data_IF_360149730024
#
_entry.id   IF_360149730024
#
_cell.length_a   1.000
_cell.length_b   1.000
_cell.length_c   1.000
_cell.angle_alpha   90.00
_cell.angle_beta   90.00
_cell.angle_gamma   90.00
#
_symmetry.space_group_name_H-M   'P 1'
#
loop_
_entity.id
_entity.type
_entity.pdbx_description
1 polymer ?
#
# COMPACT_ATOMS: atom_id res chain seq x y z
N UNK A 1 19.66 -44.17 40.74
CA UNK A 1 18.92 -42.50 40.93
C UNK A 1 19.35 -42.03 42.48
N UNK A 2 20.25 -41.21 41.90
CA UNK A 2 20.32 -40.14 43.06
C UNK A 2 20.10 -39.25 44.08
N UNK A 3 19.62 -39.10 45.53
CA UNK A 3 19.02 -38.58 46.36
C UNK A 3 18.23 -37.49 45.52
N UNK A 4 17.21 -37.04 45.75
CA UNK A 4 16.22 -35.47 45.30
C UNK A 4 17.66 -34.72 46.28
N UNK A 5 18.12 -33.76 45.95
CA UNK A 5 18.73 -32.44 46.80
C UNK A 5 16.79 -31.49 46.70
N UNK A 6 16.83 -31.70 48.23
CA UNK A 6 15.69 -30.14 48.73
C UNK A 6 15.74 -28.53 47.86
N UNK A 7 15.47 -28.33 47.02
CA UNK A 7 15.36 -27.13 46.47
C UNK A 7 14.55 -26.01 47.43
N UNK A 8 15.86 -25.43 47.57
CA UNK A 8 15.33 -24.11 48.43
C UNK A 8 15.17 -23.21 47.34
N UNK A 9 14.26 -22.40 47.02
CA UNK A 9 13.66 -21.55 46.19
C UNK A 9 14.52 -20.22 46.53
N UNK A 10 15.17 -19.39 45.59
CA UNK A 10 15.90 -18.07 45.43
C UNK A 10 14.73 -17.30 46.08
N UNK A 11 15.52 -16.14 47.26
CA UNK A 11 14.71 -15.45 47.92
C UNK A 11 15.34 -14.17 47.10
N UNK A 12 15.47 -13.23 45.67
CA UNK A 12 16.14 -12.23 45.51
C UNK A 12 15.95 -11.18 46.66
N UNK A 13 17.10 -9.99 46.74
CA UNK A 13 17.07 -9.08 46.95
C UNK A 13 16.16 -8.12 46.10
N UNK A 14 15.09 -7.41 46.40
CA UNK A 14 14.36 -6.35 45.67
C UNK A 14 15.52 -4.94 46.16
N UNK A 15 16.06 -4.02 45.57
CA UNK A 15 15.97 -2.66 45.30
C UNK A 15 15.47 -2.60 46.45
N UNK A 16 16.09 -1.23 46.99
CA UNK A 16 15.08 -0.40 48.18
C UNK A 16 15.01 0.49 47.60
N UNK A 17 13.78 1.89 47.65
CA UNK A 17 13.52 2.92 47.36
C UNK A 17 12.35 2.99 46.98
N UNK A 18 11.80 4.28 45.70
CA UNK A 18 10.71 4.38 45.60
C UNK A 18 11.01 4.96 44.16
N UNK A 19 12.39 5.05 43.61
CA UNK A 19 12.51 5.18 42.02
C UNK A 19 11.90 4.72 40.89
N UNK A 20 11.77 5.10 40.05
CA UNK A 20 11.31 4.66 39.15
C UNK A 20 11.95 3.07 38.55
N UNK A 21 13.40 3.75 38.70
CA UNK A 21 14.63 2.81 38.36
C UNK A 21 14.34 1.87 39.45
N UNK A 22 14.05 1.72 40.79
CA UNK A 22 13.54 0.50 41.46
C UNK A 22 12.65 -0.40 41.49
N UNK A 23 11.44 0.17 41.19
CA UNK A 23 10.16 -0.22 40.47
C UNK A 23 10.43 -0.67 39.35
N UNK A 24 11.23 -0.20 38.44
CA UNK A 24 11.49 -1.40 37.14
C UNK A 24 12.58 -2.35 37.09
N UNK A 25 13.05 -2.43 37.89
CA UNK A 25 14.43 -3.26 38.75
C UNK A 25 13.63 -4.84 39.45
N UNK A 26 12.82 -3.90 40.24
CA UNK A 26 11.90 -5.03 41.16
C UNK A 26 10.36 -5.90 40.39
N UNK A 27 10.10 -5.17 39.26
CA UNK A 27 9.42 -5.80 37.96
C UNK A 27 10.20 -7.11 37.68
N UNK A 28 11.12 -5.94 36.79
CA UNK A 28 12.11 -7.60 35.77
C UNK A 28 12.23 -8.35 36.70
N UNK A 29 13.04 -8.50 37.92
CA UNK A 29 13.14 -9.16 38.95
C UNK A 29 12.37 -10.30 39.58
N UNK A 30 10.88 -9.40 39.42
CA UNK A 30 9.56 -10.56 39.96
C UNK A 30 9.39 -11.13 38.36
N UNK A 31 9.42 -11.13 37.34
CA UNK A 31 9.58 -11.34 36.27
C UNK A 31 10.30 -12.94 35.93
N UNK A 32 11.60 -12.37 36.04
CA UNK A 32 12.18 -13.45 35.91
C UNK A 32 12.28 -14.44 37.25
N UNK A 33 12.00 -14.21 38.39
CA UNK A 33 11.53 -15.11 39.55
C UNK A 33 10.76 -15.96 38.80
N UNK A 34 9.66 -15.54 38.50
CA UNK A 34 8.66 -16.48 37.53
C UNK A 34 9.24 -17.68 36.81
N UNK A 35 9.70 -17.12 35.87
CA UNK A 35 10.22 -18.22 35.16
C UNK A 35 10.98 -18.77 35.22
N UNK A 36 12.26 -18.61 36.19
CA UNK A 36 12.94 -19.35 36.91
C UNK A 36 12.38 -20.40 37.81
N UNK A 37 11.12 -19.73 38.78
CA UNK A 37 10.48 -20.65 39.47
C UNK A 37 9.80 -21.74 38.64
N UNK A 38 9.24 -21.41 37.78
CA UNK A 38 8.56 -22.37 36.54
C UNK A 38 8.95 -23.14 35.76
N UNK A 39 10.27 -22.64 35.49
CA UNK A 39 11.50 -24.00 35.27
C UNK A 39 12.22 -24.77 35.85
N UNK A 40 12.10 -26.21 35.86
CA UNK A 40 12.51 -26.62 36.99
C UNK A 40 13.91 -26.70 37.03
N UNK A 41 14.69 -26.45 38.46
CA UNK A 41 16.00 -26.50 38.84
C UNK A 41 17.14 -27.16 37.89
N UNK A 42 16.60 -28.10 37.22
CA UNK A 42 17.67 -28.25 36.36
C UNK A 42 18.11 -27.63 35.05
N UNK A 43 16.92 -26.66 34.46
CA UNK A 43 16.93 -25.47 33.26
C UNK A 43 17.68 -23.97 34.07
N UNK A 44 17.60 -23.63 35.44
CA UNK A 44 18.25 -22.82 36.08
C UNK A 44 19.51 -22.98 36.16
N UNK A 45 20.18 -24.30 36.55
CA UNK A 45 21.56 -24.28 36.73
C UNK A 45 22.04 -24.74 35.73
N UNK A 46 21.45 -25.28 34.92
CA UNK A 46 22.52 -24.80 33.36
C UNK A 46 22.25 -23.43 32.68
N UNK A 47 20.46 -22.83 32.56
CA UNK A 47 21.03 -21.44 32.14
C UNK A 47 21.62 -20.31 32.86
N UNK A 48 21.98 -20.26 34.01
CA UNK A 48 22.54 -19.44 34.47
C UNK A 48 24.36 -20.05 34.84
N UNK A 49 24.61 -20.99 34.49
CA UNK A 49 25.93 -21.78 34.36
C UNK A 49 26.32 -21.61 33.08
N UNK A 50 25.33 -21.91 31.80
CA UNK A 50 25.67 -21.30 30.55
C UNK A 50 25.78 -19.86 30.36
N UNK A 51 24.88 -18.80 31.05
CA UNK A 51 25.14 -17.24 30.89
C UNK A 51 26.45 -17.08 31.87
N UNK A 52 26.48 -17.65 32.27
CA UNK A 52 27.76 -17.48 33.64
C UNK A 52 29.14 -17.76 32.69
N UNK A 53 29.35 -19.34 31.79
CA UNK A 53 30.40 -19.61 30.92
C UNK A 53 30.41 -18.62 29.60
N UNK A 54 29.07 -18.31 29.26
CA UNK A 54 28.86 -17.06 27.89
C UNK A 54 30.16 -16.29 28.37
N UNK A 55 29.87 -15.53 29.13
CA UNK A 55 30.24 -14.15 29.98
C UNK A 55 31.22 -14.23 30.47
N UNK A 56 32.11 -14.88 31.06
CA UNK A 56 33.39 -15.55 31.46
C UNK A 56 34.00 -15.49 30.02
N UNK A 57 33.69 -16.18 29.08
CA UNK A 57 34.66 -16.55 27.78
C UNK A 57 34.34 -14.90 26.68
N UNK A 58 33.27 -14.29 27.33
CA UNK A 58 33.27 -13.00 26.20
C UNK A 58 34.15 -11.99 27.10
N UNK A 59 34.02 -12.08 28.51
CA UNK A 59 35.10 -11.48 28.91
C UNK A 59 36.47 -11.67 28.98
N UNK A 60 37.33 -12.66 28.35
CA UNK A 60 38.27 -13.24 28.03
C UNK A 60 38.45 -12.98 27.23
N UNK A 61 37.57 -13.29 25.99
CA UNK A 61 38.24 -13.39 24.38
C UNK A 61 37.82 -12.29 24.01
N UNK A 62 36.36 -12.08 24.35
CA UNK A 62 35.43 -10.47 23.84
C UNK A 62 36.63 -9.53 24.30
N UNK A 63 37.21 -9.01 25.15
CA UNK A 63 38.21 -8.50 25.54
C UNK A 63 39.41 -7.75 24.21
N UNK A 64 40.21 -9.11 24.30
CA UNK A 64 41.39 -9.05 23.84
C UNK A 64 41.12 -9.03 21.87
N UNK A 65 39.34 -9.31 21.48
CA UNK A 65 39.17 -9.13 20.23
C UNK A 65 38.58 -7.83 19.99
N UNK A 66 37.99 -7.49 20.79
CA UNK A 66 37.68 -5.79 20.71
C UNK A 66 39.03 -4.77 20.89
N UNK A 67 39.86 -5.41 21.89
CA UNK A 67 40.73 -4.67 22.25
C UNK A 67 41.99 -4.15 20.70
N UNK A 68 41.75 -5.25 20.06
CA UNK A 68 42.42 -5.65 18.79
C UNK A 68 41.63 -4.93 17.38
N UNK A 69 40.36 -4.32 17.84
CA UNK A 69 39.32 -3.90 16.65
C UNK A 69 39.21 -2.63 17.40
N UNK A 70 39.57 -2.00 18.30
CA UNK A 70 39.63 -0.29 18.96
C UNK A 70 41.24 0.43 18.35
N UNK A 71 42.04 -0.67 18.63
CA UNK A 71 43.34 -0.55 18.10
C UNK A 71 43.28 0.30 16.24
N UNK A 72 42.91 -0.73 15.95
CA UNK A 72 42.49 -1.01 14.14
C UNK A 72 41.75 -0.33 13.98
N UNK A 73 40.92 0.96 14.79
CA UNK A 73 39.80 1.96 14.53
C UNK A 73 40.61 3.27 14.84
N UNK A 74 41.30 3.02 15.79
CA UNK A 74 42.27 4.58 16.27
C UNK A 74 43.19 4.86 15.30
N UNK A 75 43.82 4.05 14.42
CA UNK A 75 44.82 4.09 13.74
C UNK A 75 44.18 4.54 12.37
N UNK A 76 42.83 4.94 12.39
CA UNK A 76 41.96 5.51 11.29
C UNK A 76 42.10 7.18 11.40
N UNK A 77 42.78 7.93 11.00
CA UNK A 77 43.05 9.18 11.61
C UNK A 77 41.91 10.61 11.20
N UNK A 78 40.94 10.04 10.06
CA UNK A 78 39.40 10.33 10.11
C UNK A 78 38.58 10.67 11.18
N UNK A 79 39.08 9.98 11.81
CA UNK A 79 37.58 9.48 13.28
C UNK A 79 37.28 10.69 14.21
N UNK A 80 36.29 11.60 13.77
CA UNK A 80 35.88 12.34 14.88
C UNK A 80 36.17 12.60 15.96
N UNK A 81 36.59 13.50 17.28
CA UNK A 81 37.65 13.14 18.38
C UNK A 81 36.54 12.62 19.52
N UNK A 82 35.23 13.07 19.00
CA UNK A 82 34.05 12.65 20.07
C UNK A 82 33.82 11.02 20.24
N UNK A 83 34.29 10.56 19.20
CA UNK A 83 34.12 9.07 18.50
C UNK A 83 35.46 8.05 19.11
N UNK A 84 36.41 9.06 19.50
CA UNK A 84 37.75 8.97 19.83
C UNK A 84 37.59 8.77 21.03
N UNK A 85 36.82 9.78 22.00
CA UNK A 85 36.66 9.80 23.84
C UNK A 85 36.02 8.38 23.54
N UNK A 86 35.10 8.15 22.71
CA UNK A 86 33.77 7.23 23.07
C UNK A 86 34.83 5.58 23.21
N UNK A 87 35.51 5.42 22.32
CA UNK A 87 36.56 4.19 21.82
C UNK A 87 37.76 4.10 23.50
N UNK A 88 38.29 5.19 23.66
CA UNK A 88 39.64 5.27 25.14
C UNK A 88 38.49 4.95 26.09
N UNK A 89 37.15 5.37 26.32
CA UNK A 89 36.41 4.72 27.55
C UNK A 89 36.50 3.53 27.54
N UNK A 90 35.97 2.73 26.15
CA UNK A 90 35.53 1.28 26.25
C UNK A 90 36.86 0.85 26.19
N UNK A 91 37.98 1.02 25.62
CA UNK A 91 39.17 0.56 25.60
C UNK A 91 39.74 -0.09 27.55
N UNK A 92 39.35 1.09 28.21
CA UNK A 92 39.31 0.63 30.04
C UNK A 92 37.72 0.59 30.22
N UNK A 93 37.11 0.13 30.23
CA UNK A 93 35.13 0.14 31.38
C UNK A 93 35.14 0.04 32.40
N UNK A 94 35.47 1.06 32.61
CA UNK A 94 35.74 1.55 34.27
C UNK A 94 33.69 1.58 34.55
N UNK A 95 33.14 0.47 34.74
CA UNK A 95 31.80 0.54 35.16
C UNK A 95 30.95 -0.45 34.19
N UNK A 96 29.74 -0.37 34.60
CA UNK A 96 28.91 -1.80 33.96
C UNK A 96 28.06 -0.73 32.70
N UNK A 97 27.97 0.57 32.80
CA UNK A 97 27.85 1.41 31.69
C UNK A 97 28.60 0.64 30.79
N UNK A 98 30.17 1.07 30.47
CA UNK A 98 30.68 0.85 29.69
C UNK A 98 30.77 -0.72 29.01
N UNK A 99 30.75 -1.44 29.97
CA UNK A 99 30.89 -2.66 30.03
C UNK A 99 29.50 -3.03 28.74
N UNK A 100 28.26 -2.55 28.99
CA UNK A 100 26.70 -2.59 27.99
C UNK A 100 27.25 -2.01 27.25
N UNK A 101 27.91 -0.81 26.96
CA UNK A 101 28.61 -0.29 25.61
C UNK A 101 29.21 -0.76 24.75
N UNK A 102 30.30 -1.70 24.88
CA UNK A 102 31.65 -2.37 24.79
C UNK A 102 30.95 -3.91 24.43
N UNK A 103 29.41 -4.30 25.18
CA UNK A 103 28.87 -5.28 24.58
C UNK A 103 27.92 -5.10 23.03
N UNK A 104 27.70 -3.40 23.12
CA UNK A 104 26.73 -3.40 22.31
C UNK A 104 27.55 -3.23 20.85
N UNK A 105 28.46 -2.50 20.93
CA UNK A 105 29.37 -2.38 20.04
C UNK A 105 30.38 -3.73 19.47
N UNK A 106 31.03 -4.24 20.51
CA UNK A 106 31.44 -6.08 19.82
C UNK A 106 30.08 -6.81 19.36
N UNK A 107 28.97 -6.20 19.72
CA UNK A 107 27.89 -6.88 19.18
C UNK A 107 27.58 -7.45 17.77
N UNK A 108 28.17 -6.65 16.69
CA UNK A 108 27.94 -6.46 15.62
C UNK A 108 29.44 -7.59 14.96
N UNK A 109 30.13 -7.47 15.46
CA UNK A 109 31.13 -8.62 15.25
C UNK A 109 30.64 -10.16 15.59
N UNK A 110 30.48 -10.17 16.83
CA UNK A 110 29.67 -11.57 16.90
C UNK A 110 28.04 -11.67 16.70
N UNK A 111 27.67 -10.58 15.99
CA UNK A 111 25.61 -10.38 15.94
C UNK A 111 25.06 -11.94 15.60
N UNK A 112 25.69 -12.59 14.99
CA UNK A 112 25.00 -13.69 14.13
C UNK A 112 24.63 -14.59 15.64
N UNK A 113 25.42 -14.81 16.32
CA UNK A 113 24.69 -16.51 17.64
C UNK A 113 24.58 -15.73 18.62
N UNK A 114 25.23 -14.42 19.21
CA UNK A 114 24.30 -14.21 19.94
C UNK A 114 23.53 -13.12 19.95
N UNK A 115 23.05 -12.54 18.99
CA UNK A 115 21.77 -12.11 18.43
C UNK A 115 21.00 -12.99 17.88
N UNK A 116 21.26 -14.15 17.63
CA UNK A 116 20.12 -15.42 17.43
C UNK A 116 19.28 -15.61 18.34
N UNK A 117 20.37 -15.79 19.17
CA UNK A 117 19.65 -16.46 20.72
C UNK A 117 18.98 -15.61 21.70
N UNK A 118 19.35 -14.14 21.34
CA UNK A 118 18.58 -13.24 21.91
C UNK A 118 17.46 -12.81 21.60
N UNK A 119 17.27 -12.66 20.39
CA UNK A 119 16.15 -12.59 19.30
C UNK A 119 15.22 -13.70 19.24
N UNK A 120 15.83 -15.24 19.59
CA UNK A 120 14.81 -15.96 20.01
C UNK A 120 14.11 -15.97 21.29
N UNK A 121 14.96 -15.11 22.87
CA UNK A 121 15.05 -15.03 23.63
C UNK A 121 13.84 -13.98 23.93
N UNK A 122 13.99 -12.73 23.31
CA UNK A 122 13.26 -11.76 23.08
C UNK A 122 12.05 -11.88 22.02
N UNK A 123 11.71 -12.64 21.44
CA UNK A 123 11.33 -12.90 20.61
C UNK A 123 9.44 -12.67 20.86
N UNK A 124 9.07 -13.10 21.68
CA UNK A 124 7.95 -13.11 22.19
C UNK A 124 7.46 -11.57 22.96
N UNK A 125 8.58 -10.82 23.68
CA UNK A 125 8.66 -9.55 24.00
C UNK A 125 8.39 -9.07 22.39
N UNK A 126 9.08 -8.91 21.63
CA UNK A 126 9.43 -8.17 20.47
C UNK A 126 8.06 -8.66 19.84
N UNK A 127 7.67 -9.68 19.41
CA UNK A 127 5.85 -9.60 18.56
C UNK A 127 4.84 -9.12 19.65
N UNK A 128 4.88 -8.81 20.75
CA UNK A 128 4.12 -8.16 22.31
C UNK A 128 4.30 -6.86 21.65
N UNK A 129 5.60 -6.03 21.97
CA UNK A 129 5.46 -4.54 21.50
C UNK A 129 5.40 -4.35 20.23
N UNK A 130 6.22 -4.93 19.51
CA UNK A 130 5.56 -5.00 17.89
C UNK A 130 4.02 -4.86 17.84
N UNK A 131 3.32 -5.62 18.54
CA UNK A 131 1.91 -5.95 18.39
C UNK A 131 1.37 -4.51 18.49
N UNK A 132 1.81 -3.99 20.10
CA UNK A 132 1.35 -2.86 20.73
C UNK A 132 1.79 -1.45 19.81
N UNK A 133 3.16 -1.25 19.11
CA UNK A 133 3.78 -0.88 18.84
C UNK A 133 3.23 -0.51 17.50
N UNK A 134 3.24 -1.42 16.40
CA UNK A 134 2.85 -1.58 14.74
C UNK A 134 1.15 -1.37 15.32
N UNK A 135 0.92 0.39 15.50
CA UNK A 135 0.01 0.95 15.23
C UNK A 135 -0.25 1.28 13.11
N UNK A 136 -0.70 -0.10 12.47
CA UNK A 136 -1.01 -0.66 11.54
C UNK A 136 -0.39 0.93 10.33
N UNK A 137 1.17 0.37 10.16
CA UNK A 137 1.84 1.80 9.30
C UNK A 137 1.22 0.94 7.72
N UNK A 138 0.62 2.10 7.19
CA UNK A 138 0.19 1.65 5.61
C UNK A 138 1.29 1.79 5.10
N UNK A 139 1.00 0.98 4.04
CA UNK A 139 1.65 0.28 3.08
C UNK A 139 1.76 1.96 2.46
N UNK A 140 3.15 1.94 1.76
CA UNK A 140 3.74 3.42 0.82
C UNK A 140 2.69 3.85 -0.25
N UNK A 141 1.73 2.99 -0.67
CA UNK A 141 0.94 3.36 -1.60
C UNK A 141 -0.17 3.44 -0.95
N UNK A 142 -0.63 2.97 0.67
CA UNK A 142 -2.26 3.51 0.73
C UNK A 142 -1.91 4.39 1.91
N UNK A 143 -0.84 4.78 2.70
CA UNK A 143 -0.09 6.65 2.66
C UNK A 143 -0.52 7.46 2.11
N UNK A 144 -0.08 7.09 0.90
CA UNK A 144 -0.04 8.34 -0.41
C UNK A 144 -1.60 8.38 -0.66
N UNK A 145 -2.30 7.30 -1.20
CA UNK A 145 -3.72 7.51 -1.63
C UNK A 145 -4.14 7.82 0.02
N UNK A 146 -4.23 7.91 1.29
CA UNK A 146 -4.87 8.21 2.17
C UNK A 146 -4.96 9.51 2.46
N UNK A 147 -3.38 9.89 1.65
CA UNK A 147 -2.97 11.59 1.60
C UNK A 147 -3.69 12.64 0.71
N UNK A 148 -3.73 11.75 -0.66
CA UNK A 148 -4.77 12.33 -1.62
C UNK A 148 -6.03 12.10 -1.02
N UNK A 149 -6.76 10.92 -1.17
CA UNK A 149 -7.90 11.56 -0.17
C UNK A 149 -8.38 12.30 0.71
N UNK A 150 -6.93 12.70 1.78
CA UNK A 150 -7.31 13.75 3.03
C UNK A 150 -7.40 12.97 4.26
N UNK A 151 -7.22 11.92 4.44
CA UNK A 151 -7.33 11.13 5.20
C UNK A 151 -5.94 10.86 6.11
N UNK A 152 -4.91 11.44 5.64
CA UNK A 152 -3.34 11.34 6.11
C UNK A 152 -2.65 13.08 5.94
N UNK A 153 -2.89 13.54 6.98
CA UNK A 153 -1.68 14.58 6.98
C UNK A 153 -0.40 14.51 5.91
N UNK A 154 -0.41 15.79 5.41
CA UNK A 154 1.08 15.60 5.01
C UNK A 154 1.83 15.86 5.44
N UNK A 155 2.33 16.22 6.66
CA UNK A 155 3.60 16.22 8.42
C UNK A 155 3.36 14.75 8.39
N UNK A 156 2.43 13.77 8.57
CA UNK A 156 2.01 12.45 8.69
C UNK A 156 2.62 11.12 7.16
N UNK A 157 2.81 11.89 5.79
CA UNK A 157 2.94 10.72 4.72
C UNK A 157 4.28 11.51 5.15
N UNK A 158 5.34 13.01 4.95
CA UNK A 158 6.43 13.09 5.22
C UNK A 158 6.93 12.42 5.95
N UNK A 159 6.80 11.99 7.51
CA UNK A 159 7.49 11.28 8.78
C UNK A 159 7.70 9.62 7.92
N UNK A 160 6.34 9.13 7.51
CA UNK A 160 6.19 8.10 6.74
C UNK A 160 7.55 7.59 5.56
N UNK A 161 7.50 8.81 4.50
CA UNK A 161 8.60 9.26 3.69
C UNK A 161 9.91 9.12 4.36
N UNK A 162 10.37 9.88 5.11
CA UNK A 162 11.42 9.90 6.04
C UNK A 162 12.28 8.68 6.73
N UNK A 163 11.37 8.14 7.13
CA UNK A 163 11.29 6.65 7.95
C UNK A 163 11.23 5.60 7.19
N UNK A 164 11.17 5.60 5.50
CA UNK A 164 11.10 4.55 4.46
C UNK A 164 12.45 5.36 3.99
N UNK A 165 13.72 6.41 4.48
CA UNK A 165 14.45 6.85 3.73
C UNK A 165 14.58 6.94 2.22
N UNK A 166 13.11 7.80 2.06
CA UNK A 166 12.69 8.56 1.04
C UNK A 166 13.38 9.87 0.73
N UNK A 167 14.00 11.03 0.05
CA UNK A 167 14.58 12.17 0.34
C UNK A 167 13.13 13.01 -0.21
N UNK A 168 13.21 14.23 0.51
CA UNK A 168 11.86 15.16 0.81
C UNK A 168 11.80 15.67 -0.91
N UNK A 169 12.42 15.60 -2.17
CA UNK A 169 12.38 15.66 -3.06
C UNK A 169 11.83 14.62 -4.23
N UNK A 170 11.26 13.64 -3.63
CA UNK A 170 10.61 12.08 -4.17
C UNK A 170 9.29 12.44 -3.43
N UNK A 171 8.75 13.42 -2.74
CA UNK A 171 7.82 13.40 -2.22
C UNK A 171 6.56 13.63 -3.17
N UNK A 172 6.84 15.00 -3.83
CA UNK A 172 5.87 15.21 -5.00
C UNK A 172 5.84 14.22 -6.24
N UNK A 173 6.62 13.06 -6.51
CA UNK A 173 7.00 12.39 -7.60
C UNK A 173 6.08 11.32 -6.83
N UNK A 174 5.71 10.32 -5.96
CA UNK A 174 5.26 9.86 -5.28
C UNK A 174 3.35 10.27 -5.23
N UNK A 175 3.91 11.63 -5.10
CA UNK A 175 2.22 12.06 -4.92
C UNK A 175 1.41 12.18 -6.53
N UNK A 176 2.32 12.15 -7.28
CA UNK A 176 1.75 12.05 -8.75
C UNK A 176 1.78 11.02 -9.45
N UNK A 177 2.75 10.18 -8.86
CA UNK A 177 2.34 8.62 -9.50
C UNK A 177 1.08 8.23 -8.82
N UNK A 178 0.57 8.10 -7.85
CA UNK A 178 -0.71 7.66 -6.83
C UNK A 178 -1.57 8.41 -7.40
N UNK A 179 -2.00 9.83 -7.85
CA UNK A 179 -2.85 10.68 -8.27
C UNK A 179 -3.69 10.03 -9.22
N UNK A 180 -4.63 9.83 -9.14
CA UNK A 180 -6.20 8.46 -10.03
C UNK A 180 -5.70 9.31 -11.37
N UNK A 181 -5.52 8.83 -11.92
CA UNK A 181 -5.15 9.64 -13.62
C UNK A 181 -6.33 9.27 -14.51
N UNK A 182 -6.99 9.94 -15.02
CA UNK A 182 -7.93 9.77 -16.16
C UNK A 182 -7.43 8.61 -16.72
N UNK A 183 -8.66 7.42 -17.18
CA UNK A 183 -7.74 6.72 -18.62
C UNK A 183 -7.86 7.08 -19.37
N UNK A 184 -7.05 6.75 -20.72
CA UNK A 184 -6.86 6.89 -21.66
C UNK A 184 -8.30 7.14 -22.49
N UNK A 185 -9.07 6.22 -22.42
CA UNK A 185 -10.18 5.93 -22.57
C UNK A 185 -11.14 6.86 -22.31
N UNK A 186 -11.09 7.23 -21.25
CA UNK A 186 -12.06 8.50 -20.24
C UNK A 186 -11.64 9.61 -20.86
N UNK A 187 -10.44 10.03 -21.28
CA UNK A 187 -9.85 11.07 -21.99
C UNK A 187 -10.12 11.47 -23.01
N UNK A 188 -10.73 10.27 -23.92
CA UNK A 188 -11.01 10.40 -25.37
C UNK A 188 -12.78 10.60 -24.76
N UNK A 189 -13.32 10.29 -24.20
CA UNK A 189 -14.84 10.31 -24.33
C UNK A 189 -14.90 11.71 -24.20
N UNK A 190 -14.22 12.33 -22.70
CA UNK A 190 -14.22 13.58 -22.54
C UNK A 190 -13.95 14.45 -24.28
N UNK A 191 -12.64 14.38 -25.02
CA UNK A 191 -12.78 14.76 -26.45
C UNK A 191 -14.29 15.09 -27.19
N UNK A 192 -14.51 13.39 -27.04
CA UNK A 192 -15.62 13.15 -28.03
C UNK A 192 -17.02 13.90 -27.58
N UNK A 193 -17.04 14.55 -26.27
CA UNK A 193 -18.07 15.08 -25.71
C UNK A 193 -17.84 16.74 -25.69
N UNK A 194 -16.68 17.13 -26.31
CA UNK A 194 -16.49 18.38 -26.45
C UNK A 194 -15.98 19.14 -25.04
N UNK A 195 -15.78 18.19 -23.71
CA UNK A 195 -15.34 18.68 -22.57
C UNK A 195 -13.95 19.03 -22.49
N UNK A 196 -13.26 19.13 -23.59
CA UNK A 196 -11.80 19.17 -23.22
C UNK A 196 -11.06 19.76 -24.80
N UNK A 197 -10.22 20.36 -24.80
CA UNK A 197 -9.86 20.44 -26.25
C UNK A 197 -8.29 19.59 -26.48
N UNK A 198 -8.13 19.32 -28.06
CA UNK A 198 -7.63 18.31 -28.38
C UNK A 198 -5.73 18.42 -27.88
N UNK A 199 -5.23 19.81 -27.70
CA UNK A 199 -3.99 20.56 -27.24
C UNK A 199 -3.85 19.91 -25.70
N UNK A 200 -5.12 20.00 -25.14
CA UNK A 200 -5.59 19.38 -23.55
C UNK A 200 -5.32 18.12 -23.25
N UNK A 201 -6.29 16.82 -24.50
CA UNK A 201 -5.98 15.38 -24.28
C UNK A 201 -4.16 15.15 -24.78
N UNK A 202 -3.50 16.23 -25.46
CA UNK A 202 -2.12 15.29 -25.89
C UNK A 202 -1.52 15.67 -24.83
N UNK A 203 -1.39 16.75 -23.96
CA UNK A 203 -0.96 16.95 -22.63
C UNK A 203 -1.06 16.01 -21.95
N UNK A 204 -2.39 15.95 -21.48
CA UNK A 204 -2.70 14.61 -20.18
C UNK A 204 -2.33 13.54 -20.79
N UNK A 205 -2.02 12.55 -22.09
CA UNK A 205 -1.75 11.77 -22.76
C UNK A 205 -0.13 11.77 -22.24
N UNK A 206 0.59 12.70 -22.83
CA UNK A 206 1.92 13.05 -22.82
C UNK A 206 2.28 12.72 -21.06
N UNK A 207 1.54 13.47 -20.37
CA UNK A 207 1.59 13.10 -18.91
C UNK A 207 1.65 12.03 -18.59
N UNK A 208 0.83 11.39 -18.97
CA UNK A 208 0.57 9.29 -18.80
C UNK A 208 1.50 8.54 -19.28
N UNK A 209 2.84 9.33 -20.00
CA UNK A 209 3.80 8.30 -20.58
C UNK A 209 3.72 8.01 -21.97
N UNK A 210 2.64 8.71 -22.51
CA UNK A 210 2.56 8.37 -24.39
C UNK A 210 3.54 9.13 -24.97
N UNK A 211 4.01 8.79 -25.91
CA UNK A 211 4.99 9.95 -26.85
C UNK A 211 3.77 10.27 -28.03
N UNK A 212 4.53 11.39 -28.97
CA UNK A 212 3.58 12.11 -29.48
C UNK A 212 3.38 10.60 -30.43
N UNK A 213 4.05 9.74 -31.42
CA UNK A 213 3.39 8.80 -32.14
C UNK A 213 2.35 7.77 -31.57
N UNK A 214 2.76 7.28 -30.55
CA UNK A 214 1.62 6.64 -30.03
C UNK A 214 0.37 7.43 -29.78
N UNK A 215 0.37 8.98 -29.48
CA UNK A 215 -0.83 9.53 -29.13
C UNK A 215 -1.59 10.27 -30.60
N UNK A 216 -0.25 9.86 -31.77
CA UNK A 216 -1.26 10.17 -32.85
C UNK A 216 -1.45 8.96 -33.62
N UNK A 217 -1.50 7.27 -33.44
CA UNK A 217 -2.04 6.42 -33.45
C UNK A 217 -3.09 6.26 -32.74
N UNK A 218 -3.08 6.45 -31.49
CA UNK A 218 -4.23 6.19 -30.72
C UNK A 218 -5.54 7.01 -31.51
N UNK A 219 -5.07 8.53 -31.80
CA UNK A 219 -6.03 9.54 -32.44
C UNK A 219 -6.54 9.16 -33.50
N UNK A 220 -5.88 8.18 -34.17
CA UNK A 220 -6.63 7.57 -35.40
C UNK A 220 -7.50 6.52 -35.37
N UNK A 221 -6.87 5.88 -34.14
CA UNK A 221 -7.90 4.43 -33.73
C UNK A 221 -9.26 4.90 -33.42
N UNK A 222 -8.86 6.23 -32.91
CA UNK A 222 -10.45 6.85 -32.06
C UNK A 222 -11.39 7.74 -33.26
N UNK A 223 -10.34 8.11 -34.60
CA UNK A 223 -11.29 9.50 -34.91
C UNK A 223 -11.64 8.62 -36.33
N UNK A 224 -11.10 7.64 -36.80
CA UNK A 224 -11.47 7.01 -37.49
C UNK A 224 -11.98 5.89 -37.50
N UNK A 225 -12.54 5.67 -36.43
CA UNK A 225 -12.93 3.96 -35.75
C UNK A 225 -13.94 4.41 -35.16
N UNK A 226 -15.46 5.02 -34.97
CA UNK A 226 -16.18 4.92 -33.95
C UNK A 226 -17.12 3.85 -33.99
N UNK A 227 -16.69 2.96 -33.50
CA UNK A 227 -17.22 0.95 -33.44
C UNK A 227 -18.59 1.45 -34.34
N UNK A 228 -18.52 0.65 -35.26
CA UNK A 228 -20.44 0.47 -35.88
C UNK A 228 -21.69 0.24 -34.65
N UNK A 229 -21.59 0.01 -33.72
CA UNK A 229 -22.41 -0.40 -32.79
C UNK A 229 -22.44 1.39 -32.07
N UNK A 230 -21.38 1.86 -31.18
CA UNK A 230 -21.41 3.36 -31.25
C UNK A 230 -21.89 4.71 -32.23
N UNK A 231 -21.46 4.40 -33.61
CA UNK A 231 -22.44 4.82 -34.38
C UNK A 231 -23.86 4.59 -34.35
N UNK A 232 -24.24 3.65 -34.88
CA UNK A 232 -25.75 2.83 -34.35
C UNK A 232 -26.31 3.80 -33.11
N UNK A 233 -25.91 3.76 -32.30
CA UNK A 233 -26.16 4.31 -30.74
C UNK A 233 -26.25 6.03 -31.39
N UNK A 234 -25.26 6.59 -32.01
CA UNK A 234 -25.10 8.24 -32.36
C UNK A 234 -26.52 8.34 -33.01
N UNK A 235 -27.00 7.50 -34.06
CA UNK A 235 -27.88 7.30 -34.71
C UNK A 235 -29.48 7.23 -34.50
N UNK A 236 -29.18 6.83 -33.36
CA UNK A 236 -30.46 6.30 -32.37
C UNK A 236 -30.91 7.57 -31.63
N UNK A 237 -29.56 8.14 -31.31
CA UNK A 237 -30.09 9.50 -30.23
C UNK A 237 -29.81 10.32 -31.45
N UNK A 238 -30.08 10.79 -32.50
CA UNK A 238 -30.45 11.58 -33.38
C UNK A 238 -28.79 12.75 -33.51
N UNK A 239 -28.09 11.94 -32.96
CA UNK A 239 -26.65 12.66 -33.59
C UNK A 239 -26.28 12.91 -34.68
N UNK A 240 -26.49 11.93 -35.33
CA UNK A 240 -26.02 11.53 -36.99
C UNK A 240 -26.99 11.09 -37.30
N UNK A 241 -27.20 11.21 -39.10
CA UNK A 241 -28.15 11.14 -39.86
C UNK A 241 -27.90 9.84 -40.51
N UNK A 242 -28.51 9.25 -40.78
CA UNK A 242 -28.52 8.07 -41.80
C UNK A 242 -27.42 7.89 -42.74
N UNK A 243 -27.69 8.87 -43.01
CA UNK A 243 -26.55 9.11 -44.58
C UNK A 243 -25.10 8.95 -43.65
N UNK A 244 -24.94 9.63 -42.37
CA UNK A 244 -23.75 10.04 -42.20
C UNK A 244 -23.45 8.05 -41.82
N UNK A 245 -24.16 7.89 -41.04
CA UNK A 245 -24.42 6.41 -40.64
C UNK A 245 -23.61 5.25 -41.69
N UNK A 246 -24.39 5.21 -42.75
CA UNK A 246 -23.68 4.77 -44.16
C UNK A 246 -22.38 4.75 -44.03
N UNK A 247 -21.59 6.21 -44.28
CA UNK A 247 -20.70 6.56 -44.15
C UNK A 247 -19.60 6.18 -42.89
N UNK A 248 -20.31 6.42 -42.45
CA UNK A 248 -19.25 5.61 -40.68
C UNK A 248 -19.08 4.54 -41.22
N UNK A 249 -19.79 3.41 -41.26
CA UNK A 249 -19.88 2.19 -41.75
C UNK A 249 -19.10 1.31 -43.09
N UNK A 250 -19.36 2.37 -43.95
CA UNK A 250 -18.70 2.03 -44.77
C UNK A 250 -16.89 2.00 -44.71
N UNK A 251 -16.61 2.98 -44.05
CA UNK A 251 -14.92 3.04 -43.45
C UNK A 251 -14.85 1.93 -42.99
N UNK A 252 -15.41 0.79 -42.57
CA UNK A 252 -15.44 -0.56 -42.15
C UNK A 252 -15.47 -1.38 -42.83
N UNK A 253 -15.53 -1.28 -44.02
CA UNK A 253 -15.99 -2.46 -45.35
C UNK A 253 -17.35 -3.30 -44.85
N UNK A 254 -18.40 -2.51 -44.30
CA UNK A 254 -19.57 -2.72 -43.51
C UNK A 254 -20.51 -2.31 -44.90
N UNK A 255 -21.25 -3.33 -45.39
CA UNK A 255 -22.21 -2.73 -46.69
C UNK A 255 -23.47 -2.07 -45.94
N UNK A 256 -24.18 -1.13 -46.61
CA UNK A 256 -25.60 -0.67 -46.78
C UNK A 256 -26.44 -1.76 -46.21
N UNK A 257 -26.32 -2.76 -46.02
CA UNK A 257 -27.55 -4.09 -46.18
C UNK A 257 -26.85 -4.64 -44.60
N UNK A 258 -25.61 -4.77 -44.43
CA UNK A 258 -25.46 -5.08 -43.10
C UNK A 258 -25.33 -4.07 -42.20
N UNK A 259 -25.18 -3.11 -42.23
CA UNK A 259 -25.16 -1.57 -41.82
C UNK A 259 -27.01 -1.80 -41.34
N UNK A 260 -28.25 -1.82 -41.95
CA UNK A 260 -29.13 -1.63 -41.59
C UNK A 260 -29.75 -3.00 -40.70
N UNK A 261 -29.33 -4.22 -41.31
CA UNK A 261 -29.08 -5.59 -40.35
C UNK A 261 -28.54 -5.26 -39.04
N UNK A 262 -27.31 -4.59 -39.02
CA UNK A 262 -26.74 -3.98 -37.77
C UNK A 262 -27.92 -2.46 -36.68
N UNK A 263 -28.25 -2.17 -37.81
CA UNK A 263 -29.49 -1.11 -37.38
C UNK A 263 -31.02 -1.85 -36.50
N UNK A 264 -31.50 -2.95 -37.35
CA UNK A 264 -32.55 -3.98 -36.49
C UNK A 264 -32.17 -4.71 -35.55
N UNK A 265 -30.88 -5.38 -35.36
CA UNK A 265 -29.94 -6.42 -34.37
C UNK A 265 -30.03 -5.10 -33.02
N UNK A 266 -29.64 -3.82 -33.37
CA UNK A 266 -29.16 -2.96 -31.96
C UNK A 266 -30.33 -2.21 -32.12
N UNK A 267 -31.38 -2.11 -32.50
CA UNK A 267 -32.53 -1.31 -32.21
C UNK A 267 -33.24 -2.17 -30.87
N UNK A 268 -32.60 -3.68 -30.74
CA UNK A 268 -33.72 -3.88 -29.69
C UNK A 268 -32.55 -3.82 -28.41
N UNK A 269 -31.25 -2.80 -28.78
CA UNK A 269 -30.53 -2.79 -27.38
C UNK A 269 -31.16 -1.15 -26.87
N UNK A 270 -31.80 -0.87 -27.27
CA UNK A 270 -32.58 0.24 -26.39
C UNK A 270 -33.87 -0.57 -25.20
N UNK A 271 -33.25 -0.84 -24.24
CA UNK A 271 -33.95 -1.43 -23.13
C UNK A 271 -35.41 -0.72 -22.33
N UNK A 272 -36.20 -1.10 -22.16
CA UNK A 272 -37.62 -0.27 -22.08
C UNK A 272 -37.57 1.03 -21.01
N UNK A 273 -36.57 0.34 -20.08
CA UNK A 273 -35.50 1.98 -19.07
C UNK A 273 -35.01 3.09 -20.60
N UNK A 274 -34.12 2.99 -20.94
CA UNK A 274 -33.49 3.64 -22.44
C UNK A 274 -34.90 4.38 -22.96
N UNK A 275 -35.50 3.64 -23.60
CA UNK A 275 -36.50 4.47 -24.00
C UNK A 275 -37.65 5.12 -23.07
N UNK A 276 -37.80 4.85 -22.08
CA UNK A 276 -38.51 5.85 -21.16
C UNK A 276 -37.87 6.61 -20.38
N UNK A 277 -36.58 6.75 -19.91
CA UNK A 277 -35.43 7.73 -20.04
C UNK A 277 -35.26 8.83 -21.42
N UNK A 278 -35.44 8.62 -22.34
CA UNK A 278 -35.58 9.43 -23.70
C UNK A 278 -37.24 9.80 -23.41
N UNK A 279 -37.76 9.05 -23.44
CA UNK A 279 -39.38 9.96 -23.70
C UNK A 279 -39.78 10.79 -22.45
N UNK A 280 -39.58 10.70 -21.15
CA UNK A 280 -39.67 11.81 -20.01
C UNK A 280 -38.36 13.13 -20.76
N UNK A 281 -37.28 12.83 -20.62
CA UNK A 281 -35.99 13.59 -20.93
C UNK A 281 -35.97 14.66 -21.49
N UNK A 282 -36.97 14.10 -23.11
CA UNK A 282 -36.65 14.93 -24.13
C UNK A 282 -38.27 15.31 -24.69
N UNK A 283 -39.14 15.31 -23.67
CA UNK A 283 -40.51 15.06 -23.68
C UNK A 283 -40.96 15.00 -25.11
N UNK A 284 -40.50 13.34 -25.75
CA UNK A 284 -41.05 12.82 -26.74
C UNK A 284 -43.04 12.36 -26.50
N UNK A 285 -43.29 12.81 -28.17
CA UNK A 285 -44.46 12.31 -28.18
C UNK A 285 -45.09 11.09 -28.05
N UNK A 286 -46.57 10.62 -27.59
CA UNK A 286 -46.89 9.10 -27.69
C UNK A 286 -46.81 8.26 -28.56
N UNK A 287 -47.09 8.98 -30.16
CA UNK A 287 -46.54 8.42 -31.29
C UNK A 287 -45.47 8.20 -31.25
N UNK A 288 -43.69 9.02 -31.11
CA UNK A 288 -42.60 8.42 -31.08
C UNK A 288 -42.59 7.15 -29.97
N UNK A 289 -43.04 7.24 -28.86
CA UNK A 289 -43.02 5.95 -27.68
C UNK A 289 -43.78 4.65 -28.56
N UNK A 290 -44.63 4.30 -28.90
CA UNK A 290 -46.04 4.05 -29.27
C UNK A 290 -44.60 3.00 -30.99
N UNK A 291 -43.98 4.26 -31.91
CA UNK A 291 -43.08 3.94 -33.09
C UNK A 291 -42.26 2.82 -32.40
N UNK A 292 -41.49 3.38 -31.58
CA UNK A 292 -40.25 2.92 -30.78
C UNK A 292 -40.81 0.99 -30.32
N UNK A 293 -41.88 1.14 -29.10
CA UNK A 293 -42.83 -0.02 -28.88
C UNK A 293 -42.75 -1.19 -29.78
N UNK A 294 -43.53 -0.54 -30.96
CA UNK A 294 -43.89 -1.46 -32.55
C UNK A 294 -42.24 -1.62 -33.34
N UNK A 295 -41.45 -1.33 -33.12
CA UNK A 295 -40.32 -1.77 -33.50
C UNK A 295 -39.55 -2.53 -32.61
N UNK A 296 -40.16 -2.95 -31.04
CA UNK A 296 -39.64 -4.10 -30.29
C UNK A 296 -40.45 -5.38 -30.99
N UNK A 297 -41.55 -5.22 -31.73
CA UNK A 297 -42.73 -6.26 -32.20
C UNK A 297 -43.61 -6.25 -30.71
N UNK A 298 -43.77 -5.51 -29.98
CA UNK A 298 -44.91 -5.63 -29.01
C UNK A 298 -46.10 -5.62 -30.00
N UNK A 299 -47.36 -6.28 -29.41
CA UNK A 299 -48.56 -5.19 -30.08
C UNK A 299 -49.35 -4.19 -29.83
N UNK A 300 -50.30 -3.96 -30.33
CA UNK A 300 -50.99 -3.10 -30.30
C UNK A 300 -51.56 -2.79 -28.75
N UNK A 301 -52.53 -4.14 -28.39
CA UNK A 301 -52.52 -4.29 -26.84
C UNK A 301 -51.10 -4.17 -25.94
N UNK A 302 -50.12 -4.60 -26.13
CA UNK A 302 -49.18 -4.52 -25.32
C UNK A 302 -48.37 -3.27 -25.02
N UNK A 303 -48.52 -2.50 -26.00
CA UNK A 303 -47.91 -1.22 -26.39
C UNK A 303 -48.59 -0.32 -25.14
N UNK A 304 -50.44 -0.33 -25.10
CA UNK A 304 -50.92 0.70 -24.59
C UNK A 304 -50.91 -0.37 -22.97
N UNK A 305 -50.67 -1.07 -23.08
CA UNK A 305 -50.37 -1.86 -21.40
C UNK A 305 -48.88 -1.05 -20.82
N UNK A 306 -47.82 -1.11 -21.69
CA UNK A 306 -46.84 -0.88 -21.11
C UNK A 306 -46.72 0.60 -21.00
N UNK A 307 -47.64 1.40 -21.87
CA UNK A 307 -47.29 3.21 -21.49
C UNK A 307 -48.07 3.47 -20.52
N UNK A 308 -49.14 2.53 -20.16
CA UNK A 308 -49.36 2.44 -18.66
C UNK A 308 -48.63 2.35 -17.39
N UNK A 309 -47.79 1.41 -17.84
CA UNK A 309 -46.95 1.00 -16.62
C UNK A 309 -45.85 1.75 -16.69
N UNK A 310 -45.47 2.38 -17.84
CA UNK A 310 -44.22 3.01 -17.99
C UNK A 310 -43.32 4.21 -17.10
N UNK A 311 -44.87 4.73 -16.57
CA UNK A 311 -44.44 5.91 -14.97
C UNK A 311 -43.93 5.35 -14.13
N UNK A 312 -44.06 4.15 -13.60
CA UNK A 312 -44.11 3.40 -12.85
C UNK A 312 -43.15 2.35 -12.72
N UNK A 313 -42.25 2.04 -13.85
CA UNK A 313 -41.46 1.24 -14.30
C UNK A 313 -39.78 2.41 -13.50
N UNK A 314 -39.15 1.76 -12.71
CA UNK A 314 -37.88 2.25 -12.26
C UNK A 314 -37.26 2.92 -13.36
#
# INVERSE_FOLDING_TARGET
FGKKKDYKPIKPEYFKGDTLGAKLGNTLIGFFMRIINATTGWFEERLVNFVIAILEKLETRGAEVLKGFIERVEENKELPDDIKNVFAEVKEPKGAWAATIGMMLGGNLMGGVVGSVMTAMCAPLTYSTQRFMTAYRPLLNQAVMGNIMGEIKDEDLKMIFRELGFKEKYDNIWKTIFKNQIAVGELINLKRRGEIEEEELNARMSYLGYNEEDIKKIKVLIDEIIPAADAIIHYFRTDISIEELYEQTAKRGISKDLTDKLIIVNRRILDLASIRSIFYREDKTDDWLTSQLKGFGYSEDDVEDIKKVLPYYP
#
